data_IF_699754784960
#
_entry.id   IF_699754784960
#
_cell.length_a   1.000
_cell.length_b   1.000
_cell.length_c   1.000
_cell.angle_alpha   90.00
_cell.angle_beta   90.00
_cell.angle_gamma   90.00
#
_symmetry.space_group_name_H-M   'P 1'
#
loop_
_entity.id
_entity.type
_entity.pdbx_description
1 polymer ?
#
# COMPACT_ATOMS: atom_id res chain seq x y z
N UNK A 1 -9.71 46.07 39.45
CA UNK A 1 -10.07 45.11 38.02
C UNK A 1 -9.32 44.47 37.28
N UNK A 2 -9.12 43.38 37.22
CA UNK A 2 -8.55 43.04 36.52
C UNK A 2 -8.58 42.69 35.16
N UNK A 3 -7.96 43.66 34.09
CA UNK A 3 -8.24 43.32 31.91
C UNK A 3 -7.26 42.16 32.02
N UNK A 4 -7.87 41.01 31.72
CA UNK A 4 -6.79 40.43 31.27
C UNK A 4 -7.51 40.48 29.43
N UNK A 5 -6.48 41.08 28.75
CA UNK A 5 -6.48 40.80 27.40
C UNK A 5 -5.52 40.03 26.85
N UNK A 6 -6.02 38.92 26.49
CA UNK A 6 -5.13 37.37 25.72
C UNK A 6 -5.92 37.65 24.49
N UNK A 7 -5.12 38.22 23.60
CA UNK A 7 -5.41 38.00 22.49
C UNK A 7 -4.00 37.80 21.31
N UNK A 8 -4.20 36.10 21.25
CA UNK A 8 -3.62 35.45 20.75
C UNK A 8 -3.71 36.03 18.89
N UNK A 9 -2.77 36.91 18.72
CA UNK A 9 -3.05 37.43 16.34
C UNK A 9 -2.61 36.10 16.02
N UNK A 10 -3.27 35.34 16.00
CA UNK A 10 -3.16 33.95 14.73
C UNK A 10 -3.33 34.81 13.25
N UNK A 11 -2.00 35.22 12.72
CA UNK A 11 -1.37 35.70 11.50
C UNK A 11 -2.08 34.43 10.60
N UNK A 12 -3.06 34.50 9.95
CA UNK A 12 -3.18 33.12 9.10
C UNK A 12 -2.44 33.29 7.99
N UNK A 13 -1.24 32.46 7.76
CA UNK A 13 -0.56 32.68 6.77
C UNK A 13 -1.39 32.39 5.52
N UNK A 14 -1.26 34.11 4.62
CA UNK A 14 -1.66 34.54 3.30
C UNK A 14 -1.25 33.87 2.63
N UNK A 15 -1.47 32.73 1.84
CA UNK A 15 -0.92 31.71 0.65
C UNK A 15 -1.06 30.32 0.53
N UNK A 16 -2.36 29.99 1.99
CA UNK A 16 -2.94 28.47 1.60
C UNK A 16 -3.82 28.58 0.25
N UNK A 17 -4.04 28.11 -0.31
CA UNK A 17 -5.38 27.86 -1.30
C UNK A 17 -6.14 26.99 -0.65
N UNK A 18 -6.91 27.48 0.23
CA UNK A 18 -8.43 26.66 0.94
C UNK A 18 -9.41 26.70 -0.62
N UNK A 19 -9.42 25.36 -0.87
CA UNK A 19 -10.70 24.76 -1.72
C UNK A 19 -10.37 24.06 -3.03
N UNK A 20 -8.76 24.08 -2.74
CA UNK A 20 -8.01 23.26 -3.89
C UNK A 20 -8.40 21.61 -3.40
N UNK A 21 -9.34 20.89 -3.88
CA UNK A 21 -9.63 19.35 -3.84
C UNK A 21 -8.93 18.65 -4.76
N UNK A 22 -7.72 18.22 -3.98
CA UNK A 22 -6.85 16.98 -4.41
C UNK A 22 -7.98 15.83 -5.53
N UNK A 23 -7.84 15.53 -7.37
CA UNK A 23 -8.49 14.72 -7.58
C UNK A 23 -8.59 13.31 -6.63
N UNK A 24 -9.47 12.76 -7.29
CA UNK A 24 -9.48 11.14 -6.60
C UNK A 24 -8.27 10.25 -7.22
N UNK A 25 -7.72 10.89 -8.69
CA UNK A 25 -6.62 10.15 -9.00
C UNK A 25 -5.55 10.73 -8.44
N UNK A 26 -5.15 11.60 -8.06
CA UNK A 26 -4.46 12.36 -7.35
C UNK A 26 -3.86 12.03 -5.89
N UNK A 27 -5.23 11.71 -5.61
CA UNK A 27 -5.02 11.04 -4.01
C UNK A 27 -4.82 9.50 -3.55
N UNK A 28 -5.30 8.30 -4.92
CA UNK A 28 -5.07 6.92 -5.16
C UNK A 28 -3.77 7.06 -5.20
N UNK A 29 -2.69 7.98 -5.69
CA UNK A 29 -1.08 7.91 -5.89
C UNK A 29 -0.46 8.59 -4.79
N UNK A 30 -1.05 9.47 -4.21
CA UNK A 30 0.10 10.24 -3.07
C UNK A 30 0.33 9.87 -2.24
N UNK A 31 2.08 9.64 -2.35
CA UNK A 31 2.46 8.51 -1.12
C UNK A 31 1.83 9.11 0.63
N UNK A 32 1.94 9.87 0.71
CA UNK A 32 0.57 9.91 2.24
C UNK A 32 -0.68 9.76 2.52
N UNK A 33 -1.22 9.59 1.30
CA UNK A 33 -2.37 8.92 0.97
C UNK A 33 -2.53 7.57 0.96
N UNK A 34 -1.98 7.02 0.16
CA UNK A 34 -1.40 5.72 0.35
C UNK A 34 -1.08 5.07 2.09
N UNK A 35 -0.22 5.73 2.92
CA UNK A 35 0.26 5.36 3.48
C UNK A 35 -0.79 5.59 4.69
N UNK A 36 -1.62 6.53 4.69
CA UNK A 36 -2.74 7.01 5.73
C UNK A 36 -3.97 5.48 5.45
N UNK A 37 -4.13 5.79 4.14
CA UNK A 37 -5.31 4.64 3.63
C UNK A 37 -4.44 2.78 4.35
N UNK A 38 -3.42 2.83 4.43
CA UNK A 38 -2.89 1.53 4.70
C UNK A 38 -2.73 1.09 5.96
N UNK A 39 -2.19 2.36 6.59
CA UNK A 39 -2.30 2.34 8.26
C UNK A 39 -3.57 1.68 9.05
N UNK A 40 -4.33 2.63 8.11
CA UNK A 40 -5.94 2.38 8.64
C UNK A 40 -6.19 1.27 8.28
N UNK A 41 -6.08 0.25 7.43
CA UNK A 41 -6.03 -1.23 6.85
C UNK A 41 -5.62 -1.93 8.00
N UNK A 42 -4.52 -1.39 8.14
CA UNK A 42 -3.52 -2.83 8.92
C UNK A 42 -3.91 -2.31 10.11
N UNK A 43 -4.69 -1.76 11.03
CA UNK A 43 -5.15 -1.46 11.93
C UNK A 43 -5.90 -3.05 12.66
N UNK A 44 -6.36 -3.83 11.78
CA UNK A 44 -6.51 -5.08 11.94
C UNK A 44 -5.75 -5.76 11.07
N UNK A 45 -5.41 -6.94 11.37
CA UNK A 45 -4.53 -7.78 10.89
C UNK A 45 -5.30 -8.16 9.41
N UNK A 46 -4.24 -8.11 8.14
CA UNK A 46 -5.93 -8.55 6.72
C UNK A 46 -4.86 -9.65 6.26
N UNK A 47 -5.63 -10.87 7.18
CA UNK A 47 -5.55 -12.39 6.41
C UNK A 47 -5.61 -12.26 5.05
N UNK A 48 -4.36 -12.99 5.15
CA UNK A 48 -4.00 -13.64 3.32
C UNK A 48 -4.69 -14.72 2.68
N UNK A 49 -5.07 -15.12 1.41
CA UNK A 49 -5.36 -16.17 0.86
C UNK A 49 -5.11 -17.62 1.52
N UNK A 50 -3.46 -17.09 1.67
CA UNK A 50 -3.04 -18.72 2.33
C UNK A 50 -2.74 -18.96 4.02
N UNK A 51 -3.27 -17.75 4.74
CA UNK A 51 -3.70 -18.05 5.93
C UNK A 51 -2.67 -16.91 6.38
N UNK A 52 -1.77 -15.87 5.94
CA UNK A 52 -0.89 -14.78 6.27
C UNK A 52 -1.37 -13.51 6.91
N UNK A 53 -1.20 -13.70 8.16
CA UNK A 53 -1.61 -12.67 8.61
C UNK A 53 -0.85 -11.31 8.77
N UNK A 54 -1.37 -10.00 7.26
CA UNK A 54 -0.60 -9.13 6.85
C UNK A 54 -0.82 -7.88 8.52
N UNK A 55 -0.09 -7.21 8.99
CA UNK A 55 -0.13 -6.14 9.98
C UNK A 55 0.86 -5.04 9.62
N UNK A 56 1.72 -4.80 8.15
CA UNK A 56 2.74 -3.66 8.57
C UNK A 56 3.08 -3.66 6.89
N UNK A 57 3.06 -2.71 6.49
CA UNK A 57 3.63 -1.97 5.20
C UNK A 57 4.60 -1.26 5.46
N UNK A 58 5.47 -1.69 4.45
CA UNK A 58 7.01 -1.14 4.72
C UNK A 58 7.57 0.34 3.95
N UNK A 59 8.47 1.29 4.40
CA UNK A 59 9.07 2.43 3.77
C UNK A 59 9.17 2.31 2.30
N UNK A 60 10.20 1.13 2.42
CA UNK A 60 10.61 0.47 0.97
C UNK A 60 9.51 0.47 -0.29
N UNK A 61 7.93 -0.74 0.48
CA UNK A 61 7.08 -0.75 -0.35
C UNK A 61 6.09 0.14 -0.61
N UNK A 62 6.10 1.03 0.34
CA UNK A 62 5.43 2.53 0.12
C UNK A 62 6.15 3.45 -1.19
N UNK A 63 7.42 3.71 -1.54
CA UNK A 63 8.20 4.28 -2.02
C UNK A 63 8.34 3.76 -3.66
N UNK A 64 7.90 2.16 -3.44
CA UNK A 64 7.78 1.69 -4.75
C UNK A 64 6.15 2.11 -5.49
N UNK A 65 5.15 2.28 -4.91
CA UNK A 65 3.70 2.77 -5.26
C UNK A 65 4.11 4.11 -6.13
N UNK A 66 5.23 5.09 -5.98
CA UNK A 66 5.28 6.11 -6.28
C UNK A 66 5.87 6.45 -7.91
N UNK A 67 5.61 4.80 -8.14
CA UNK A 67 6.56 5.04 -9.75
C UNK A 67 5.05 5.89 -10.66
N UNK A 68 5.01 6.88 -11.66
CA UNK A 68 4.77 6.87 -11.92
C UNK A 68 3.85 6.47 -13.36
N UNK A 69 4.95 5.70 -14.08
CA UNK A 69 3.99 5.23 -15.08
C UNK A 69 3.35 4.07 -14.91
N UNK A 70 3.42 3.32 -13.62
CA UNK A 70 2.76 2.08 -13.35
C UNK A 70 2.35 2.44 -11.72
N UNK A 71 1.61 2.83 -11.26
CA UNK A 71 1.18 3.31 -10.03
C UNK A 71 0.41 1.90 -9.75
N UNK A 72 0.64 1.50 -8.14
CA UNK A 72 -0.38 0.81 -7.57
C UNK A 72 -1.21 1.30 -6.63
N UNK A 73 -2.22 1.08 -6.65
CA UNK A 73 -3.35 1.45 -5.62
C UNK A 73 -3.43 0.46 -4.79
N UNK A 74 -3.81 1.10 -3.33
CA UNK A 74 -4.66 0.25 -2.16
C UNK A 74 -5.42 -0.88 -2.79
N UNK A 75 -6.40 -0.70 -3.14
CA UNK A 75 -7.15 -1.81 -3.81
C UNK A 75 -6.50 -2.93 -4.45
N UNK A 76 -5.34 -2.42 -5.07
CA UNK A 76 -4.66 -3.49 -6.11
C UNK A 76 -4.00 -4.35 -5.13
N UNK A 77 -3.18 -4.01 -3.80
CA UNK A 77 -2.74 -4.73 -2.82
C UNK A 77 -3.72 -5.52 -2.19
N UNK A 78 -4.96 -4.94 -1.79
CA UNK A 78 -5.76 -5.98 -1.11
C UNK A 78 -6.16 -7.02 -1.81
N UNK A 79 -6.63 -6.62 -3.18
CA UNK A 79 -6.83 -7.68 -4.10
C UNK A 79 -5.74 -8.57 -4.36
N UNK A 80 -4.78 -8.55 -4.10
CA UNK A 80 -4.00 -9.70 -4.21
C UNK A 80 -3.81 -10.16 -3.47
N UNK A 81 -3.92 -9.61 -2.16
CA UNK A 81 -3.25 -10.49 -0.66
C UNK A 81 -5.20 -11.30 -0.58
N UNK A 82 -6.54 -10.69 -1.06
CA UNK A 82 -7.65 -12.02 -0.34
C UNK A 82 -7.25 -13.01 -1.76
N UNK A 83 -6.95 -12.39 -3.00
CA UNK A 83 -7.52 -12.69 -4.11
C UNK A 83 -6.61 -13.03 -5.18
N UNK A 84 -5.72 -13.70 -5.10
CA UNK A 84 -4.38 -13.93 -5.55
C UNK A 84 -4.62 -14.90 -6.89
N UNK A 85 -3.99 -14.07 -8.11
CA UNK A 85 -4.35 -15.00 -9.73
C UNK A 85 -3.41 -16.45 -9.14
N UNK A 86 -2.25 -16.76 -8.21
CA UNK A 86 -0.83 -17.47 -8.04
C UNK A 86 -1.48 -18.78 -6.71
N UNK A 87 -2.63 -18.25 -6.16
CA UNK A 87 -3.56 -19.19 -4.82
C UNK A 87 -2.60 -20.40 -5.32
N UNK A 88 -2.69 -21.18 -5.90
CA UNK A 88 -2.13 -22.46 -5.84
C UNK A 88 -0.57 -22.77 -6.51
N UNK A 89 0.33 -21.95 -6.26
CA UNK A 89 1.36 -22.22 -6.41
C UNK A 89 2.27 -20.90 -5.22
N UNK A 90 1.93 -20.19 -4.54
CA UNK A 90 2.52 -19.50 -3.84
C UNK A 90 3.72 -20.49 -2.81
N UNK A 91 4.74 -19.88 -3.28
CA UNK A 91 6.01 -20.60 -2.39
C UNK A 91 6.83 -19.89 -1.84
N UNK A 92 7.54 -19.57 -0.50
CA UNK A 92 8.43 -19.48 0.19
C UNK A 92 10.14 -19.32 -0.51
N UNK A 93 10.08 -17.96 -0.98
CA UNK A 93 11.42 -17.93 -1.31
C UNK A 93 12.81 -17.04 -0.77
N UNK A 94 13.65 -17.18 -0.20
CA UNK A 94 14.11 -16.91 0.82
C UNK A 94 15.45 -16.49 -0.25
N UNK A 95 16.24 -15.24 0.56
CA UNK A 95 17.07 -14.62 -0.79
C UNK A 95 18.65 -14.92 -0.17
N UNK A 96 19.86 -14.40 -0.24
CA UNK A 96 21.01 -14.60 0.07
C UNK A 96 21.31 -14.43 1.57
N UNK A 97 20.89 -13.32 2.25
CA UNK A 97 20.35 -13.16 3.71
C UNK A 97 19.64 -13.75 4.31
N UNK A 98 18.99 -14.72 4.03
CA UNK A 98 18.21 -15.71 4.53
C UNK A 98 16.73 -15.26 5.06
N UNK A 99 16.39 -14.24 4.59
CA UNK A 99 15.11 -13.25 4.53
C UNK A 99 13.85 -13.96 3.56
N UNK A 100 12.51 -14.40 4.26
CA UNK A 100 11.90 -14.97 3.55
C UNK A 100 10.96 -14.73 2.99
N UNK A 101 10.33 -14.47 1.70
CA UNK A 101 9.42 -13.55 1.04
C UNK A 101 8.22 -14.54 0.65
N UNK A 102 6.75 -14.33 0.21
CA UNK A 102 5.99 -14.76 -0.49
C UNK A 102 5.31 -14.12 -1.43
N UNK A 103 5.30 -14.41 -2.53
CA UNK A 103 4.64 -13.35 -3.58
C UNK A 103 3.41 -13.80 -3.63
N UNK A 104 2.55 -12.77 -3.99
CA UNK A 104 0.73 -12.62 -4.05
C UNK A 104 0.70 -11.99 -5.00
N UNK A 105 0.20 -12.51 -6.56
CA UNK A 105 -0.22 -12.23 -7.81
C UNK A 105 -1.36 -11.70 -7.94
N UNK A 106 -1.77 -10.23 -7.73
CA UNK A 106 -2.74 -9.91 -7.82
C UNK A 106 -3.32 -9.33 -9.62
N UNK A 107 -4.49 -8.98 -10.02
CA UNK A 107 -4.79 -8.47 -11.07
C UNK A 107 -3.84 -6.69 -11.89
N UNK A 108 -3.92 -6.19 -10.19
CA UNK A 108 -3.41 -5.17 -10.86
C UNK A 108 -2.21 -4.68 -10.09
N UNK A 109 -1.73 -4.88 -8.72
CA UNK A 109 -0.72 -4.98 -7.99
C UNK A 109 0.07 -6.35 -7.95
N UNK A 110 1.46 -6.58 -7.65
CA UNK A 110 1.99 -7.71 -7.02
C UNK A 110 2.30 -7.26 -5.48
N UNK A 111 2.73 -8.17 -4.94
CA UNK A 111 2.77 -7.80 -3.52
C UNK A 111 3.69 -8.53 -2.69
N UNK A 112 5.09 -8.17 -2.19
CA UNK A 112 5.35 -9.59 -1.90
C UNK A 112 5.78 -9.45 0.25
N UNK A 113 5.34 -10.07 0.87
CA UNK A 113 4.52 -10.55 2.07
C UNK A 113 6.10 -11.50 2.72
N UNK A 114 7.09 -10.69 4.22
CA UNK A 114 7.18 -11.69 4.98
C UNK A 114 6.43 -12.37 5.31
N UNK A 115 6.31 -13.83 5.01
CA UNK A 115 5.55 -14.78 6.10
C UNK A 115 5.66 -14.79 7.71
N UNK A 116 6.93 -14.84 8.28
CA UNK A 116 7.43 -14.65 9.55
C UNK A 116 6.99 -13.58 10.23
N UNK A 117 6.75 -12.31 9.90
CA UNK A 117 6.23 -11.18 10.47
C UNK A 117 4.79 -10.39 9.89
N UNK A 118 4.46 -11.37 8.50
CA UNK A 118 3.38 -10.43 8.54
C UNK A 118 4.05 -8.56 7.62
N UNK A 119 5.07 -8.69 7.43
CA UNK A 119 5.08 -7.02 6.50
C UNK A 119 5.57 -7.57 5.02
N UNK A 120 4.26 -6.42 4.48
CA UNK A 120 5.09 -6.02 3.18
C UNK A 120 6.32 -5.60 2.86
N UNK A 121 6.79 -5.99 2.24
CA UNK A 121 8.69 -5.76 2.14
C UNK A 121 8.38 -4.89 0.75
N UNK A 122 7.72 -5.30 -0.47
CA UNK A 122 7.87 -4.13 -1.50
C UNK A 122 6.45 -4.89 -2.58
N UNK A 123 6.57 -3.79 -3.35
CA UNK A 123 5.08 -3.47 -4.08
C UNK A 123 5.63 -3.62 -5.57
N UNK A 124 4.48 -3.91 -6.68
CA UNK A 124 4.66 -3.50 -8.06
C UNK A 124 3.70 -3.60 -8.66
N UNK A 125 2.94 -2.52 -9.89
CA UNK A 125 2.31 -2.85 -10.35
C UNK A 125 2.25 -4.17 -11.64
N UNK A 126 1.24 -5.16 -11.76
CA UNK A 126 1.40 -6.69 -12.33
C UNK A 126 1.96 -6.35 -13.65
N UNK A 127 2.31 -6.94 -14.49
CA UNK A 127 2.83 -6.48 -15.93
C UNK A 127 1.74 -7.78 -16.79
N UNK A 128 1.15 -7.35 -17.89
CA UNK A 128 0.48 -8.38 -19.57
C UNK A 128 0.84 -9.19 -19.20
N UNK A 129 2.11 -9.96 -19.15
CA UNK A 129 2.87 -11.00 -19.56
C UNK A 129 2.19 -11.83 -18.05
N UNK A 130 2.61 -11.57 -16.90
CA UNK A 130 2.12 -12.29 -15.83
C UNK A 130 0.91 -12.44 -15.41
N UNK A 131 -0.03 -11.46 -15.66
CA UNK A 131 -1.57 -11.28 -15.71
C UNK A 131 -2.27 -12.58 -17.04
N UNK A 132 -1.71 -12.40 -18.47
CA UNK A 132 -2.06 -13.33 -19.09
C UNK A 132 -1.73 -14.69 -18.50
N UNK A 133 -0.27 -14.95 -17.94
CA UNK A 133 -0.54 -16.64 -17.71
C UNK A 133 -1.22 -17.07 -16.04
N UNK A 134 -1.55 -16.49 -15.50
CA UNK A 134 -2.17 -16.30 -14.45
C UNK A 134 -4.00 -16.86 -14.39
N UNK A 135 -4.21 -15.47 -15.74
CA UNK A 135 -5.93 -15.95 -15.93
C UNK A 135 -6.08 -17.00 -17.07
N UNK A 136 -5.31 -17.29 -18.21
CA UNK A 136 -5.16 -18.94 -18.46
C UNK A 136 -5.46 -19.75 -17.82
N UNK A 137 -4.66 -19.69 -16.60
CA UNK A 137 -4.77 -20.74 -15.70
C UNK A 137 -5.52 -21.64 -14.66
N UNK A 138 -7.02 -19.88 -14.05
CA UNK A 138 -7.89 -20.02 -13.95
C UNK A 138 -9.21 -20.23 -14.88
#
# INVERSE_FOLDING_TARGET
>A
HIESSGNLMHYGIKGMKWGVRRTKEQLAHDRSSIQARMNSQLRTPVKASNGILVTRFSDHALDRTQTESRPVTVEGILDALKNPLNHGSIKTKTDNLGRPSQQFIGKSATVAVNPENGTITTTWCTGSRTKRKYLKKG
#
